data_IF_817804397047
#
_entry.id   IF_817804397047
#
_cell.length_a   1.000
_cell.length_b   1.000
_cell.length_c   1.000
_cell.angle_alpha   90.00
_cell.angle_beta   90.00
_cell.angle_gamma   90.00
#
_symmetry.space_group_name_H-M   'P 1'
#
loop_
_entity.id
_entity.type
_entity.pdbx_description
1 polymer ?
#
# COMPACT_ATOMS: atom_id res chain seq x y z
N UNK A 1 40.05 -41.24 -8.88
CA UNK A 1 39.07 -40.33 -8.08
C UNK A 1 38.30 -39.32 -8.87
N UNK A 2 37.41 -39.36 -8.59
CA UNK A 2 36.37 -38.46 -9.12
C UNK A 2 36.06 -37.64 -8.33
N UNK A 3 36.34 -35.91 -9.21
CA UNK A 3 36.33 -34.75 -7.78
C UNK A 3 35.06 -34.80 -8.51
N UNK A 4 34.25 -34.30 -7.03
CA UNK A 4 32.71 -33.84 -7.33
C UNK A 4 32.98 -31.78 -7.28
N UNK A 5 32.29 -31.55 -8.44
CA UNK A 5 32.74 -30.41 -8.39
C UNK A 5 31.40 -29.85 -7.91
N UNK A 6 31.20 -29.54 -6.79
CA UNK A 6 30.20 -28.87 -5.86
C UNK A 6 29.75 -27.62 -6.91
N UNK A 7 29.08 -27.56 -7.80
CA UNK A 7 27.90 -26.22 -7.93
C UNK A 7 27.04 -25.72 -6.85
N UNK A 8 27.93 -24.61 -6.52
CA UNK A 8 27.07 -23.53 -5.65
C UNK A 8 26.42 -22.55 -6.12
N UNK A 9 25.05 -23.45 -6.15
CA UNK A 9 24.11 -21.98 -7.00
C UNK A 9 24.20 -20.99 -6.14
N UNK A 10 24.40 -19.99 -7.10
CA UNK A 10 24.48 -18.42 -6.24
C UNK A 10 22.93 -18.30 -6.10
N UNK A 11 22.56 -18.32 -4.94
CA UNK A 11 21.21 -17.98 -5.07
C UNK A 11 20.87 -16.72 -5.94
N UNK A 12 20.46 -15.66 -6.66
CA UNK A 12 20.00 -14.67 -6.85
C UNK A 12 19.47 -14.24 -5.91
N UNK A 13 20.14 -12.37 -5.15
CA UNK A 13 19.77 -12.35 -4.17
C UNK A 13 18.87 -11.33 -5.00
N UNK A 14 17.19 -10.94 -4.63
CA UNK A 14 16.20 -9.83 -4.87
C UNK A 14 17.04 -8.47 -5.20
N UNK A 15 17.27 -7.90 -5.93
CA UNK A 15 17.88 -6.73 -6.09
C UNK A 15 16.37 -5.38 -5.78
N UNK A 16 16.58 -4.90 -5.28
CA UNK A 16 15.44 -3.42 -5.56
C UNK A 16 15.73 -2.91 -6.91
N UNK A 17 14.59 -2.38 -7.30
CA UNK A 17 13.40 -2.70 -7.43
C UNK A 17 12.90 -3.90 -7.66
N UNK A 18 12.07 -4.42 -6.76
CA UNK A 18 11.60 -6.09 -7.27
C UNK A 18 10.57 -6.84 -8.12
N UNK A 19 10.54 -5.44 -8.70
CA UNK A 19 9.13 -5.76 -9.76
C UNK A 19 9.94 -5.45 -11.28
N UNK A 20 11.42 -6.11 -11.68
CA UNK A 20 11.89 -5.60 -12.46
C UNK A 20 11.54 -5.17 -14.24
N UNK A 21 10.02 -5.59 -14.54
CA UNK A 21 9.65 -5.81 -16.01
C UNK A 21 8.29 -4.68 -16.15
N UNK A 22 7.93 -4.37 -15.14
CA UNK A 22 6.77 -3.23 -15.13
C UNK A 22 6.88 -1.73 -14.25
N UNK A 23 7.08 -0.43 -14.68
CA UNK A 23 6.88 0.42 -13.52
C UNK A 23 5.89 0.64 -12.38
N UNK A 24 5.77 0.19 -11.16
CA UNK A 24 5.11 -0.10 -10.32
C UNK A 24 5.03 0.98 -9.54
N UNK A 25 3.95 0.81 -8.60
CA UNK A 25 3.63 2.22 -7.29
C UNK A 25 2.69 1.74 -5.97
N UNK A 26 2.69 2.50 -5.19
CA UNK A 26 1.71 2.74 -3.83
C UNK A 26 1.29 0.95 -3.94
N UNK A 27 2.41 0.40 -3.34
CA UNK A 27 2.41 -0.85 -2.61
C UNK A 27 1.49 -1.01 -1.47
N UNK A 28 0.40 -2.16 -1.57
CA UNK A 28 -0.33 -2.90 -0.62
C UNK A 28 0.21 -4.39 -0.24
N UNK A 29 0.22 -4.83 0.94
CA UNK A 29 0.77 -6.16 0.95
C UNK A 29 0.04 -6.59 2.23
N UNK A 30 -0.21 -8.03 1.41
CA UNK A 30 -1.09 -8.97 2.50
C UNK A 30 -0.48 -10.19 2.54
N UNK A 31 -0.85 -10.68 3.90
CA UNK A 31 0.04 -11.88 4.08
C UNK A 31 -1.03 -13.16 4.70
N UNK A 32 -1.26 -14.08 3.51
CA UNK A 32 -1.74 -15.08 4.41
C UNK A 32 -1.20 -16.92 3.66
N UNK A 33 -1.74 -17.34 4.32
CA UNK A 33 -0.80 -18.82 4.27
C UNK A 33 0.85 -19.29 3.51
N UNK A 34 1.40 -18.40 4.31
CA UNK A 34 3.08 -17.90 3.99
C UNK A 34 3.32 -17.71 2.69
N UNK A 35 1.97 -16.78 1.84
CA UNK A 35 2.20 -16.08 0.86
C UNK A 35 1.84 -14.73 1.16
N UNK A 36 3.11 -14.16 0.77
CA UNK A 36 2.93 -12.34 0.46
C UNK A 36 2.02 -12.13 -0.87
N UNK A 37 0.97 -11.80 -0.99
CA UNK A 37 0.61 -10.71 -1.51
C UNK A 37 0.67 -9.49 -1.95
N UNK A 38 1.16 -9.18 -2.98
CA UNK A 38 1.59 -7.49 -3.60
C UNK A 38 0.75 -7.00 -4.45
N UNK A 39 -0.16 -6.36 -4.28
CA UNK A 39 -0.93 -5.00 -5.24
C UNK A 39 -0.06 -3.96 -5.53
N UNK A 40 -0.23 -3.80 -6.64
CA UNK A 40 0.13 -2.25 -6.64
C UNK A 40 -0.34 -1.77 -8.10
N UNK A 41 0.18 0.08 -8.00
CA UNK A 41 -0.47 0.89 -9.31
C UNK A 41 0.31 0.35 -10.64
N UNK A 42 0.37 -0.05 -11.38
CA UNK A 42 0.87 0.21 -12.83
C UNK A 42 0.80 1.55 -13.33
N UNK A 43 2.26 2.17 -13.00
CA UNK A 43 2.91 3.26 -13.94
C UNK A 43 2.87 3.29 -15.05
N UNK A 44 2.13 3.37 -16.32
CA UNK A 44 2.24 3.43 -17.88
C UNK A 44 2.53 4.88 -18.50
N UNK A 45 2.70 5.65 -18.02
CA UNK A 45 3.05 6.92 -18.56
C UNK A 45 4.63 6.77 -19.39
N UNK A 46 4.83 7.60 -20.66
CA UNK A 46 5.48 7.85 -21.01
C UNK A 46 6.48 8.80 -21.05
N UNK A 47 7.64 8.73 -21.68
CA UNK A 47 8.49 9.34 -20.81
C UNK A 47 8.24 11.45 -21.06
N UNK A 48 7.01 11.56 -21.81
CA UNK A 48 6.79 12.72 -22.40
C UNK A 48 5.42 13.38 -21.49
N UNK A 49 5.05 12.10 -21.13
CA UNK A 49 4.03 12.33 -19.87
C UNK A 49 4.38 13.81 -18.48
N UNK A 50 3.56 14.46 -18.38
CA UNK A 50 3.38 14.97 -17.27
C UNK A 50 2.18 14.94 -16.05
N UNK A 51 1.83 13.86 -16.14
CA UNK A 51 0.96 13.05 -14.87
C UNK A 51 0.76 11.75 -15.11
N UNK A 52 0.22 10.80 -13.74
CA UNK A 52 0.42 9.76 -13.50
C UNK A 52 -0.54 9.26 -14.97
N UNK A 53 -0.29 7.92 -15.40
CA UNK A 53 -1.10 7.17 -16.34
C UNK A 53 -1.21 5.51 -15.75
N UNK A 54 -2.25 5.69 -15.20
CA UNK A 54 -2.31 4.33 -14.33
C UNK A 54 -4.05 3.74 -15.03
N UNK A 55 -3.79 2.66 -15.19
CA UNK A 55 -5.17 1.80 -16.14
C UNK A 55 -5.65 0.76 -15.59
N UNK A 56 -4.64 0.30 -14.64
CA UNK A 56 -4.81 -1.28 -13.50
C UNK A 56 -4.04 -1.44 -12.37
N UNK A 57 -4.87 -2.19 -11.02
CA UNK A 57 -3.50 -2.57 -10.70
C UNK A 57 -2.94 -4.47 -10.90
N UNK A 58 -2.05 -4.45 -10.66
CA UNK A 58 -1.19 -5.38 -11.10
C UNK A 58 -1.35 -6.09 -9.55
N UNK A 59 -1.10 -7.31 -9.51
CA UNK A 59 -0.65 -8.38 -8.46
C UNK A 59 0.40 -9.16 -8.51
N UNK A 60 0.75 -9.60 -7.31
CA UNK A 60 2.42 -10.74 -7.73
C UNK A 60 2.39 -11.32 -5.95
N UNK A 61 3.16 -12.47 -6.21
CA UNK A 61 2.94 -13.12 -5.06
C UNK A 61 4.40 -13.61 -4.71
N UNK A 62 4.69 -13.84 -3.44
CA UNK A 62 5.96 -14.51 -3.28
C UNK A 62 6.03 -15.22 -1.80
N UNK A 63 6.80 -16.38 -1.96
CA UNK A 63 6.86 -17.42 -0.54
C UNK A 63 8.29 -17.03 0.46
N UNK A 64 8.66 -15.96 -0.35
CA UNK A 64 10.47 -16.08 0.43
C UNK A 64 11.25 -14.23 0.24
N UNK A 65 10.21 -13.27 -0.19
CA UNK A 65 10.10 -12.07 -0.53
C UNK A 65 11.21 -11.69 -1.21
N UNK A 66 12.00 -13.01 -2.03
CA UNK A 66 13.18 -12.47 -2.97
C UNK A 66 12.70 -13.22 -4.59
N UNK A 67 11.62 -13.84 -4.97
CA UNK A 67 11.09 -14.29 -6.16
C UNK A 67 9.53 -14.51 -6.45
N UNK A 68 9.18 -13.24 -7.17
CA UNK A 68 7.75 -12.35 -7.09
C UNK A 68 6.79 -13.33 -8.57
N UNK A 69 6.41 -13.91 -8.17
CA UNK A 69 4.88 -14.62 -9.46
C UNK A 69 4.06 -12.99 -10.09
N UNK A 70 4.38 -12.64 -10.96
CA UNK A 70 3.18 -12.46 -11.64
C UNK A 70 1.95 -12.60 -11.51
N UNK A 71 0.36 -12.40 -10.85
CA UNK A 71 -0.56 -12.88 -10.83
C UNK A 71 -1.45 -12.07 -12.15
N UNK A 72 -0.99 -11.03 -13.10
CA UNK A 72 -1.65 -10.32 -13.60
C UNK A 72 -2.52 -9.06 -12.91
N UNK A 73 -3.82 -9.11 -13.20
CA UNK A 73 -4.74 -7.60 -12.97
C UNK A 73 -6.13 -8.21 -12.02
N UNK A 74 -6.01 -8.09 -10.91
CA UNK A 74 -6.87 -8.44 -10.31
C UNK A 74 -8.26 -7.63 -10.09
N UNK A 75 -8.15 -6.46 -11.17
CA UNK A 75 -9.11 -5.37 -10.86
C UNK A 75 -8.47 -4.35 -11.91
N UNK A 76 -9.49 -3.73 -12.60
CA UNK A 76 -9.47 -2.40 -13.04
C UNK A 76 -10.61 -1.63 -12.92
N UNK A 77 -9.96 0.07 -13.14
CA UNK A 77 -11.29 1.29 -12.69
C UNK A 77 -12.60 0.81 -13.37
N UNK A 78 -12.65 0.29 -14.49
CA UNK A 78 -13.89 -0.30 -14.63
C UNK A 78 -14.60 -1.07 -14.02
N UNK A 79 -14.07 -1.31 -13.39
CA UNK A 79 -15.26 -2.43 -12.37
C UNK A 79 -15.96 -1.12 -11.44
N UNK A 80 -15.59 -0.28 -11.38
CA UNK A 80 -16.41 0.54 -10.77
C UNK A 80 -17.26 1.10 -11.96
N UNK A 81 -18.63 0.90 -12.01
CA UNK A 81 -19.55 1.38 -12.89
C UNK A 81 -19.50 3.16 -12.58
N UNK A 82 -18.98 3.73 -11.28
CA UNK A 82 -19.48 5.14 -11.10
C UNK A 82 -18.50 5.69 -11.14
N UNK A 83 -17.35 4.96 -11.27
CA UNK A 83 -16.14 5.93 -11.72
C UNK A 83 -16.33 6.62 -13.47
N UNK A 84 -14.73 7.03 -14.20
CA UNK A 84 -14.75 7.39 -15.33
C UNK A 84 -14.10 5.97 -15.96
N UNK A 85 -13.71 5.23 -14.92
CA UNK A 85 -13.08 3.88 -15.60
C UNK A 85 -12.38 3.32 -16.49
N UNK A 86 -11.26 4.82 -16.78
CA UNK A 86 -10.32 4.33 -17.96
C UNK A 86 -8.96 4.26 -17.44
N UNK A 87 -8.66 5.29 -16.99
CA UNK A 87 -7.29 5.84 -15.87
C UNK A 87 -7.56 5.93 -14.61
N UNK A 88 -6.36 6.48 -14.07
CA UNK A 88 -6.17 6.88 -12.61
C UNK A 88 -6.75 5.10 -11.51
N UNK A 89 -6.27 4.54 -11.74
CA UNK A 89 -6.18 3.02 -10.84
C UNK A 89 -4.91 3.87 -9.80
N UNK A 90 -4.93 4.42 -8.88
CA UNK A 90 -4.40 5.30 -7.96
C UNK A 90 -4.35 4.37 -6.88
N UNK A 91 -3.40 4.66 -5.74
CA UNK A 91 -2.95 3.91 -4.68
C UNK A 91 -4.14 3.32 -3.98
N UNK A 92 -4.83 1.63 -3.59
CA UNK A 92 -4.90 0.83 -2.91
C UNK A 92 -4.96 0.06 -1.61
N UNK A 93 -5.21 -0.52 -1.09
CA UNK A 93 -5.36 -1.17 -0.05
C UNK A 93 -6.43 -2.60 0.51
N UNK A 94 -5.63 -3.68 0.78
CA UNK A 94 -6.60 -4.68 0.79
C UNK A 94 -6.71 -5.27 2.29
N UNK A 95 -7.97 -6.01 2.54
CA UNK A 95 -7.81 -6.63 3.78
C UNK A 95 -8.57 -7.88 3.74
N UNK A 96 -8.68 -8.94 4.89
CA UNK A 96 -9.89 -9.76 4.79
C UNK A 96 -10.65 -9.78 5.98
N UNK A 97 -12.26 -10.38 5.85
CA UNK A 97 -12.49 -10.35 6.81
C UNK A 97 -13.66 -11.39 6.34
N UNK A 98 -14.10 -12.59 7.12
CA UNK A 98 -15.25 -13.40 7.31
C UNK A 98 -15.13 -14.30 5.66
N UNK A 99 -13.38 -14.54 5.50
CA UNK A 99 -13.38 -15.24 4.36
C UNK A 99 -13.43 -14.59 2.86
N UNK A 100 -13.84 -13.35 2.87
CA UNK A 100 -13.54 -12.41 1.75
C UNK A 100 -12.45 -11.22 1.55
N UNK A 101 -12.14 -10.84 0.58
CA UNK A 101 -10.92 -10.02 0.00
C UNK A 101 -11.94 -8.87 0.24
N UNK A 102 -11.54 -7.60 0.69
CA UNK A 102 -11.67 -6.29 -0.04
C UNK A 102 -11.06 -5.31 0.12
N UNK A 103 -10.37 -4.64 -1.14
CA UNK A 103 -9.74 -3.82 -2.58
C UNK A 103 -10.47 -2.91 -2.04
N UNK A 104 -9.73 -1.86 -1.37
CA UNK A 104 -10.18 -0.62 -1.58
C UNK A 104 -9.54 0.72 -2.10
N UNK A 105 -9.76 1.48 -3.75
CA UNK A 105 -9.32 1.89 -4.50
C UNK A 105 -9.56 3.11 -4.55
N UNK A 106 -8.52 4.33 -5.22
CA UNK A 106 -8.80 5.33 -5.06
C UNK A 106 -9.46 5.24 -6.92
N UNK A 107 -10.16 6.46 -7.40
CA UNK A 107 -10.66 6.35 -8.57
C UNK A 107 -11.23 7.50 -8.62
N UNK A 108 -11.41 7.96 -10.00
CA UNK A 108 -12.27 9.52 -10.69
C UNK A 108 -13.43 9.18 -10.49
N UNK A 109 -14.56 9.55 -9.95
CA UNK A 109 -15.46 10.16 -10.04
C UNK A 109 -16.42 10.04 -11.23
N UNK A 110 -17.43 10.05 -11.60
CA UNK A 110 -17.80 10.42 -13.62
C UNK A 110 -18.46 10.94 -12.89
N UNK A 111 -19.03 11.54 -12.28
CA UNK A 111 -20.21 12.48 -11.99
C UNK A 111 -20.02 13.53 -10.58
N UNK A 112 -19.29 13.22 -9.98
CA UNK A 112 -19.26 13.72 -8.70
C UNK A 112 -17.49 14.55 -8.56
N UNK A 113 -17.14 16.21 -9.03
CA UNK A 113 -15.95 16.20 -9.25
C UNK A 113 -15.02 15.91 -7.80
N UNK A 114 -14.06 15.40 -8.92
CA UNK A 114 -12.76 14.82 -7.45
C UNK A 114 -12.69 13.52 -7.72
N UNK A 115 -11.56 13.46 -6.84
CA UNK A 115 -11.08 11.32 -6.42
C UNK A 115 -12.10 10.73 -5.63
N UNK A 116 -12.66 9.36 -5.20
CA UNK A 116 -13.55 8.87 -4.73
C UNK A 116 -12.80 7.34 -4.24
N UNK A 117 -13.08 7.34 -2.90
CA UNK A 117 -12.96 5.66 -2.32
C UNK A 117 -13.93 4.67 -2.77
N UNK A 118 -13.58 3.73 -4.10
CA UNK A 118 -14.77 2.66 -4.15
C UNK A 118 -14.08 0.69 -3.21
N UNK A 119 -15.06 0.51 -2.71
CA UNK A 119 -14.50 -1.11 -2.71
C UNK A 119 -15.14 -2.12 -3.28
N UNK A 120 -14.27 -3.02 -3.64
CA UNK A 120 -14.16 -4.36 -4.43
C UNK A 120 -14.26 -5.51 -3.72
N UNK A 121 -15.24 -6.62 -3.56
CA UNK A 121 -14.93 -7.98 -2.90
C UNK A 121 -14.53 -9.18 -3.78
N UNK A 122 -14.25 -10.13 -3.55
CA UNK A 122 -13.31 -11.28 -3.93
C UNK A 122 -13.53 -12.41 -2.80
N UNK A 123 -13.48 -13.22 -3.13
CA UNK A 123 -13.83 -14.85 -2.65
C UNK A 123 -12.17 -15.22 -2.96
N UNK A 124 -11.44 -14.65 -3.51
CA UNK A 124 -9.86 -14.71 -3.54
C UNK A 124 -8.77 -13.85 -3.47
N UNK A 125 -7.78 -13.59 -3.00
CA UNK A 125 -6.90 -12.57 -2.90
C UNK A 125 -6.42 -12.26 -4.52
N UNK A 126 -6.61 -13.43 -5.19
CA UNK A 126 -6.37 -12.84 -7.10
C UNK A 126 -7.16 -12.55 -7.33
N UNK A 127 -8.48 -12.27 -6.81
CA UNK A 127 -9.32 -11.43 -7.54
C UNK A 127 -10.52 -12.74 -8.50
N UNK A 128 -11.02 -12.65 -9.38
CA UNK A 128 -11.65 -10.87 -9.35
C UNK A 128 -11.86 -10.43 -8.60
N UNK A 129 -11.62 -9.28 -8.79
CA UNK A 129 -12.82 -7.60 -7.32
C UNK A 129 -13.81 -7.17 -8.65
N UNK A 130 -14.86 -7.26 -7.81
CA UNK A 130 -16.27 -6.48 -8.10
C UNK A 130 -16.52 -5.40 -7.52
N UNK A 131 -16.89 -4.49 -7.62
CA UNK A 131 -17.67 -3.13 -7.46
C UNK A 131 -18.71 -3.85 -5.87
N UNK A 132 -18.30 -3.92 -4.63
CA UNK A 132 -19.32 -4.05 -3.86
C UNK A 132 -20.46 -3.28 -3.48
N UNK A 133 -20.62 -2.18 -4.00
CA UNK A 133 -21.62 -1.18 -3.55
C UNK A 133 -22.62 -1.13 -4.51
N UNK A 134 -21.83 -0.91 -5.82
CA UNK A 134 -22.69 0.00 -7.09
C UNK A 134 -22.45 1.84 -6.91
N UNK A 135 -21.54 2.52 -5.83
CA UNK A 135 -21.46 3.83 -6.02
C UNK A 135 -20.18 4.03 -4.85
N UNK A 136 -19.30 4.62 -5.21
CA UNK A 136 -18.55 4.84 -4.19
C UNK A 136 -18.62 4.77 -2.63
N UNK A 137 -17.63 4.71 -2.03
CA UNK A 137 -18.18 4.74 -0.19
C UNK A 137 -17.08 6.11 0.42
N UNK A 138 -16.44 7.03 -0.08
CA UNK A 138 -16.27 7.86 -0.22
C UNK A 138 -16.46 8.82 -1.22
N UNK A 139 -16.83 10.33 -1.36
CA UNK A 139 -16.72 11.15 -2.41
C UNK A 139 -16.31 12.38 -1.83
N UNK A 140 -15.86 13.13 -2.82
CA UNK A 140 -15.12 14.32 -2.69
C UNK A 140 -16.09 15.42 -2.08
N UNK A 141 -17.45 15.34 -2.17
CA UNK A 141 -18.42 16.09 -1.48
C UNK A 141 -18.72 16.00 0.08
N UNK A 142 -18.49 14.70 0.50
CA UNK A 142 -18.35 14.48 1.77
C UNK A 142 -17.27 15.07 2.47
N UNK A 143 -16.26 15.41 2.22
CA UNK A 143 -14.87 16.00 3.13
C UNK A 143 -15.23 17.34 1.93
N UNK A 144 -15.02 18.37 2.59
CA UNK A 144 -14.92 19.64 2.44
C UNK A 144 -14.09 20.11 3.17
N UNK A 145 -13.22 19.63 3.88
CA UNK A 145 -11.78 20.40 4.37
C UNK A 145 -10.73 20.75 3.65
N UNK A 146 -10.35 20.17 3.04
CA UNK A 146 -9.09 20.24 2.36
C UNK A 146 -9.52 21.10 1.16
N UNK A 147 -9.24 22.03 0.62
CA UNK A 147 -9.35 22.90 -0.64
C UNK A 147 -9.43 22.38 -2.06
N UNK A 148 -8.76 21.36 -2.32
CA UNK A 148 -7.64 20.02 -3.61
C UNK A 148 -8.87 19.04 -3.98
N UNK A 149 -9.21 18.92 -4.97
CA UNK A 149 -10.46 17.59 -5.78
C UNK A 149 -10.21 16.38 -5.31
N UNK A 150 -8.40 16.17 -5.15
CA UNK A 150 -7.92 14.62 -4.97
C UNK A 150 -7.73 14.17 -3.34
N UNK A 151 -8.22 15.28 -2.36
CA UNK A 151 -8.09 14.96 -0.82
C UNK A 151 -8.77 13.24 -0.83
N UNK A 152 -9.30 13.18 -1.58
CA UNK A 152 -9.62 11.19 -1.26
C UNK A 152 -8.91 10.64 -1.56
N UNK A 153 -8.44 10.47 -1.17
CA UNK A 153 -6.88 9.16 -1.86
C UNK A 153 -6.52 8.40 -1.24
N UNK A 154 -5.61 7.26 -1.13
CA UNK A 154 -4.81 6.61 -0.42
C UNK A 154 -5.62 6.20 0.67
N UNK A 155 -6.58 5.56 0.44
CA UNK A 155 -7.32 4.22 1.52
C UNK A 155 -6.18 3.13 2.24
N UNK A 156 -6.09 3.37 3.51
CA UNK A 156 -5.23 2.69 4.23
C UNK A 156 -6.65 1.63 5.07
N UNK A 157 -6.91 0.57 4.98
CA UNK A 157 -7.78 -0.33 5.37
C UNK A 157 -7.21 -1.48 6.68
N UNK A 158 -7.26 -1.33 8.36
CA UNK A 158 -7.15 -1.85 9.45
C UNK A 158 -8.18 -2.36 9.96
N UNK A 159 -8.28 -3.81 10.09
CA UNK A 159 -8.89 -4.73 11.02
C UNK A 159 -8.29 -5.13 12.65
N UNK A 160 -9.35 -4.69 13.29
CA UNK A 160 -8.64 -4.60 14.65
C UNK A 160 -8.79 -5.97 15.12
N UNK A 161 -8.37 -6.55 16.33
CA UNK A 161 -8.03 -7.60 17.11
C UNK A 161 -9.82 -8.00 17.56
N UNK A 162 -10.52 -6.93 18.05
CA UNK A 162 -11.66 -6.95 18.39
C UNK A 162 -12.96 -7.17 17.16
N UNK A 163 -12.00 -7.51 15.81
CA UNK A 163 -13.12 -6.82 14.59
C UNK A 163 -13.72 -5.93 14.29
N UNK A 164 -13.35 -4.50 14.79
CA UNK A 164 -13.73 -3.41 14.27
C UNK A 164 -12.89 -2.93 13.34
N UNK A 165 -12.89 -2.78 12.07
CA UNK A 165 -12.47 -2.19 11.01
C UNK A 165 -12.28 -0.55 10.97
N UNK A 166 -11.28 0.03 10.27
CA UNK A 166 -11.36 1.05 9.90
C UNK A 166 -10.55 1.21 8.66
N UNK A 167 -11.08 2.52 8.24
CA UNK A 167 -10.54 2.92 7.02
C UNK A 167 -9.88 4.52 7.16
N UNK A 168 -8.32 4.16 6.80
CA UNK A 168 -7.82 5.86 6.84
C UNK A 168 -7.59 6.22 5.52
N UNK A 169 -7.60 7.44 5.07
CA UNK A 169 -7.61 8.19 3.57
C UNK A 169 -7.12 9.64 4.16
N UNK A 170 -6.55 9.97 2.74
CA UNK A 170 -6.28 11.42 2.94
C UNK A 170 -5.39 11.75 2.04
N UNK A 171 -5.19 13.27 1.46
CA UNK A 171 -4.46 14.09 1.16
C UNK A 171 -4.37 15.73 1.83
N UNK A 172 -3.19 16.53 2.14
CA UNK A 172 -3.31 17.05 3.07
C UNK A 172 -4.04 17.43 4.66
N UNK A 173 -5.24 16.59 4.51
CA UNK A 173 -5.82 16.29 6.05
C UNK A 173 -5.83 15.35 6.11
N UNK A 174 -5.76 14.27 6.89
CA UNK A 174 -5.68 12.84 7.41
C UNK A 174 -6.82 12.75 7.85
N UNK A 175 -7.97 12.11 7.49
CA UNK A 175 -9.00 11.30 7.33
C UNK A 175 -9.34 9.62 8.10
N UNK A 176 -10.05 9.32 8.77
CA UNK A 176 -10.49 8.14 8.67
C UNK A 176 -12.22 7.80 9.13
N UNK A 177 -12.63 6.85 9.18
CA UNK A 177 -13.73 6.27 9.53
C UNK A 177 -13.80 5.18 10.27
N UNK A 178 -14.67 4.54 11.10
CA UNK A 178 -15.47 3.21 11.25
C UNK A 178 -15.88 2.60 10.04
N UNK A 179 -15.77 1.18 9.82
CA UNK A 179 -15.88 0.36 8.93
C UNK A 179 -17.18 -0.42 9.41
N UNK A 180 -18.58 -0.51 8.98
CA UNK A 180 -19.45 -0.99 9.47
C UNK A 180 -18.70 -3.01 9.30
N UNK A 181 -19.54 -3.71 9.98
CA UNK A 181 -19.28 -5.31 9.41
C UNK A 181 -18.95 -5.86 8.74
N UNK A 182 -20.01 -5.13 7.26
CA UNK A 182 -20.16 -6.02 6.42
C UNK A 182 -19.02 -5.02 5.47
N UNK A 183 -18.09 -4.19 5.81
CA UNK A 183 -17.05 -3.78 5.18
C UNK A 183 -17.20 -2.73 4.00
N UNK A 184 -18.20 -2.40 3.53
CA UNK A 184 -18.61 -1.18 2.42
C UNK A 184 -19.60 -0.46 3.07
N UNK A 185 -19.69 -0.20 4.05
CA UNK A 185 -20.44 0.84 4.27
C UNK A 185 -19.78 1.83 6.05
N UNK A 186 -19.66 3.05 6.05
CA UNK A 186 -18.99 3.80 7.07
C UNK A 186 -19.73 3.50 8.49
N UNK A 187 -19.51 3.29 9.58
CA UNK A 187 -20.06 3.13 10.82
C UNK A 187 -19.66 4.36 11.63
N UNK A 188 -20.54 5.19 11.13
CA UNK A 188 -20.56 6.63 12.00
C UNK A 188 -19.88 7.81 11.15
N UNK A 189 -19.23 9.13 11.91
CA UNK A 189 -19.09 9.94 11.35
C UNK A 189 -17.96 9.70 10.63
N UNK A 190 -16.76 10.95 9.46
CA UNK A 190 -15.78 10.82 9.04
C UNK A 190 -14.93 12.22 10.32
N UNK A 191 -14.12 11.33 10.77
CA UNK A 191 -12.79 12.09 11.50
C UNK A 191 -11.47 12.61 10.89
N UNK A 192 -11.48 14.11 11.10
CA UNK A 192 -9.85 14.65 10.94
C UNK A 192 -9.13 14.35 12.00
N UNK A 193 -7.88 13.76 11.70
CA UNK A 193 -6.80 13.43 12.44
C UNK A 193 -5.27 14.88 11.85
N UNK A 194 -5.18 15.38 13.36
CA UNK A 194 -4.09 16.51 13.41
C UNK A 194 -2.64 15.73 13.09
N UNK A 195 -1.94 15.74 11.71
CA UNK A 195 -0.84 14.97 11.77
C UNK A 195 0.25 15.98 11.51
N UNK A 196 1.58 16.15 11.99
CA UNK A 196 2.57 17.09 11.71
C UNK A 196 2.86 16.84 9.95
N UNK A 197 2.62 17.86 9.11
CA UNK A 197 3.56 17.95 7.80
C UNK A 197 2.81 16.53 7.02
N UNK A 198 1.49 16.44 7.53
CA UNK A 198 0.91 15.06 6.55
C UNK A 198 0.69 15.30 5.21
N UNK A 199 0.92 14.73 4.11
CA UNK A 199 0.90 14.48 2.69
C UNK A 199 -0.32 13.76 1.97
N UNK A 200 -0.02 12.37 2.61
CA UNK A 200 -0.82 11.54 2.25
C UNK A 200 -0.40 9.66 2.58
N UNK A 201 -1.01 8.96 2.02
CA UNK A 201 -0.69 7.52 2.34
C UNK A 201 -0.32 6.93 3.46
N UNK A 202 -1.90 7.54 4.15
CA UNK A 202 -1.61 6.56 5.76
C UNK A 202 -1.84 4.96 5.70
N UNK A 203 -0.97 4.19 6.57
CA UNK A 203 -1.11 3.60 7.09
C UNK A 203 -1.41 2.68 7.90
N UNK A 204 -2.00 1.91 8.85
CA UNK A 204 -2.11 1.63 9.98
C UNK A 204 -1.60 0.31 9.94
N UNK A 205 -0.70 0.18 11.24
CA UNK A 205 -0.68 -1.80 12.18
C UNK A 205 -0.14 -1.44 12.96
N UNK A 206 -0.70 -2.92 13.93
CA UNK A 206 -0.06 -3.06 14.93
C UNK A 206 0.63 -3.80 14.94
N UNK A 207 2.10 -4.00 16.17
CA UNK A 207 2.72 -4.71 16.68
C UNK A 207 2.81 -4.48 18.35
N UNK A 208 2.50 -5.92 18.90
CA UNK A 208 2.61 -6.12 20.70
C UNK A 208 1.97 -5.25 21.07
N UNK A 209 0.54 -4.91 20.57
CA UNK A 209 -0.28 -4.15 21.39
C UNK A 209 -0.01 -2.82 21.23
N UNK A 210 0.85 -2.01 20.42
CA UNK A 210 1.10 -0.79 20.21
C UNK A 210 0.67 -0.55 18.40
N UNK A 211 0.01 0.33 18.07
CA UNK A 211 -0.72 0.78 16.75
C UNK A 211 0.44 1.95 16.29
N UNK A 212 0.80 1.98 15.10
CA UNK A 212 1.40 2.26 14.37
C UNK A 212 0.62 2.99 12.94
N UNK A 213 0.69 4.58 13.11
CA UNK A 213 -0.27 5.15 11.71
C UNK A 213 1.27 5.64 11.21
N UNK A 214 1.58 5.23 10.04
CA UNK A 214 2.61 5.71 8.83
C UNK A 214 2.05 6.27 8.04
N UNK A 215 3.06 7.40 7.48
CA UNK A 215 2.02 8.43 6.67
C UNK A 215 3.52 8.85 5.72
N UNK A 216 3.16 9.32 4.35
CA UNK A 216 3.95 10.10 3.64
C UNK A 216 3.76 11.69 4.06
N UNK A 217 4.57 12.30 4.61
CA UNK A 217 4.91 13.84 5.23
C UNK A 217 5.76 14.50 4.25
N UNK A 218 5.86 15.75 4.24
CA UNK A 218 6.36 17.01 3.77
C UNK A 218 5.90 16.98 1.91
N UNK A 219 6.74 17.49 0.85
CA UNK A 219 6.64 17.49 -0.20
C UNK A 219 7.97 18.26 -0.88
N UNK A 220 8.84 17.12 -1.59
CA UNK A 220 9.02 15.47 -1.79
C UNK A 220 9.20 15.10 -0.74
N UNK A 221 8.18 14.08 -0.53
CA UNK A 221 7.97 13.28 0.72
C UNK A 221 8.81 12.22 1.13
N UNK A 222 8.90 12.12 2.54
CA UNK A 222 9.53 11.16 3.14
C UNK A 222 8.57 10.55 4.09
N UNK A 223 8.96 9.10 4.87
CA UNK A 223 8.09 8.23 5.45
C UNK A 223 7.94 8.58 7.20
N UNK A 224 7.04 9.20 8.16
CA UNK A 224 6.78 9.19 9.14
C UNK A 224 5.78 8.42 9.73
N UNK A 225 6.16 8.37 11.34
CA UNK A 225 5.11 7.62 11.97
C UNK A 225 4.55 8.46 13.19
N UNK A 226 3.72 7.88 13.71
CA UNK A 226 3.12 7.85 14.78
C UNK A 226 2.87 6.17 15.83
N UNK A 227 2.64 6.70 17.06
CA UNK A 227 2.36 5.12 17.72
C UNK A 227 1.14 6.17 18.48
N UNK A 228 0.14 5.18 19.28
CA UNK A 228 -1.07 5.42 20.11
C UNK A 228 -1.49 3.84 20.44
N UNK A 229 -2.15 3.95 21.15
CA UNK A 229 -2.98 3.24 22.68
C UNK A 229 -4.09 2.00 21.80
N UNK A 230 -4.50 2.86 20.75
CA UNK A 230 -6.09 2.48 19.80
C UNK A 230 -5.25 2.80 18.35
N UNK A 231 -6.54 2.08 17.56
CA UNK A 231 -6.55 2.21 16.08
C UNK A 231 -7.25 3.99 16.15
N UNK A 232 -7.06 4.48 16.94
CA UNK A 232 -7.67 5.80 17.28
C UNK A 232 -6.64 6.95 17.58
N UNK A 233 -5.70 6.35 18.03
CA UNK A 233 -4.95 7.29 19.12
C UNK A 233 -5.10 7.08 20.42
N UNK A 234 -4.87 8.18 21.44
CA UNK A 234 -4.00 9.48 20.60
C UNK A 234 -2.79 9.43 20.07
N UNK A 235 -2.13 10.07 19.55
CA UNK A 235 -1.37 9.51 18.37
C UNK A 235 -0.28 10.32 19.20
N UNK A 236 0.93 9.60 19.34
CA UNK A 236 2.89 10.31 19.53
C UNK A 236 3.60 10.71 18.59
N UNK A 237 4.16 11.24 17.82
CA UNK A 237 4.77 11.42 16.87
C UNK A 237 6.18 10.64 17.73
N UNK A 238 6.61 9.75 16.72
CA UNK A 238 7.61 8.93 16.89
C UNK A 238 9.26 9.41 15.94
N UNK A 239 9.19 10.15 14.51
CA UNK A 239 10.24 10.75 13.92
C UNK A 239 10.04 9.93 12.20
N UNK A 240 10.88 10.23 11.62
CA UNK A 240 11.08 9.90 9.91
C UNK A 240 11.58 8.12 10.12
N UNK A 241 10.74 7.60 9.45
CA UNK A 241 11.68 6.16 9.02
C UNK A 241 12.33 5.84 8.08
N UNK A 242 12.17 6.77 6.69
CA UNK A 242 12.60 6.69 5.61
C UNK A 242 12.79 7.84 4.08
N UNK A 243 14.03 8.12 4.36
CA UNK A 243 13.87 9.06 3.33
C UNK A 243 13.09 9.35 2.15
N UNK A 244 13.26 10.95 2.21
CA UNK A 244 12.76 11.36 -0.02
C UNK A 244 13.46 10.75 -0.61
N UNK A 245 13.33 10.04 -1.90
CA UNK A 245 13.20 9.70 -3.12
C UNK A 245 13.96 11.16 -3.97
N UNK A 246 15.02 10.64 -4.70
CA UNK A 246 15.71 12.34 -5.52
C UNK A 246 15.01 11.92 -6.95
N UNK A 247 14.59 11.11 -7.37
CA UNK A 247 13.64 10.98 -8.74
C UNK A 247 12.43 11.13 -9.19
N UNK A 248 11.64 10.97 -8.00
CA UNK A 248 10.22 10.71 -7.14
C UNK A 248 9.92 11.57 -6.44
N UNK A 249 8.88 12.01 -5.71
CA UNK A 249 8.19 13.33 -5.21
C UNK A 249 7.38 12.72 -3.90
N UNK A 250 7.08 11.62 -4.30
CA UNK A 250 5.92 11.11 -3.95
C UNK A 250 6.73 9.33 -2.74
N UNK A 251 6.17 9.03 -2.15
CA UNK A 251 6.73 8.00 -1.34
C UNK A 251 5.01 7.36 -0.50
N UNK A 252 4.90 5.82 -1.03
CA UNK A 252 4.10 5.17 -0.02
C UNK A 252 4.71 3.72 0.47
N UNK A 253 3.70 3.66 1.43
CA UNK A 253 4.45 2.39 2.93
C UNK A 253 3.17 1.54 2.84
N UNK A 254 4.02 0.34 2.99
CA UNK A 254 3.42 -0.66 3.41
C UNK A 254 3.71 -1.80 3.98
N UNK A 255 3.59 -2.25 5.55
CA UNK A 255 4.20 -2.39 6.86
C UNK A 255 3.39 -3.97 6.94
N UNK A 256 4.65 -5.16 6.87
CA UNK A 256 4.02 -6.33 6.76
C UNK A 256 4.92 -6.90 7.81
N UNK A 257 4.78 -8.30 8.75
CA UNK A 257 4.96 -9.15 8.93
C UNK A 257 4.93 -10.27 7.89
N UNK A 258 6.23 -10.52 7.86
CA UNK A 258 6.07 -12.66 6.87
C UNK A 258 7.21 -13.37 7.86
N UNK A 259 6.90 -14.38 7.64
CA UNK A 259 8.09 -15.70 8.44
C UNK A 259 8.37 -15.51 9.43
N UNK A 260 7.63 -14.49 10.42
CA UNK A 260 8.87 -13.87 12.07
C UNK A 260 9.88 -12.61 11.76
N UNK A 261 9.63 -11.76 10.31
CA UNK A 261 10.44 -11.02 10.61
C UNK A 261 9.44 -9.28 9.39
N UNK A 262 9.67 -7.97 9.85
CA UNK A 262 9.18 -7.66 9.24
C UNK A 262 9.87 -6.87 8.18
N UNK A 263 8.94 -6.22 7.72
CA UNK A 263 8.95 -5.72 5.65
C UNK A 263 8.21 -4.54 5.19
N UNK A 264 9.50 -3.39 4.98
CA UNK A 264 7.99 -2.40 4.19
C UNK A 264 8.38 -2.18 2.77
N UNK A 265 7.11 -2.45 2.36
CA UNK A 265 7.11 -1.81 0.84
C UNK A 265 7.12 -0.45 0.97
N UNK A 266 8.06 0.35 -0.33
CA UNK A 266 7.68 1.51 -0.72
C UNK A 266 8.00 1.77 -2.42
N UNK A 267 7.73 2.81 -2.91
CA UNK A 267 8.28 2.94 -4.38
C UNK A 267 8.99 4.06 -4.29
N UNK A 268 9.86 3.68 -5.46
CA UNK A 268 11.19 4.99 -5.52
C UNK A 268 11.05 4.67 -7.47
N UNK A 269 12.25 5.27 -7.96
CA UNK A 269 12.61 5.17 -9.53
C UNK A 269 13.56 4.91 -10.09
N UNK A 270 13.95 3.63 -9.37
CA UNK A 270 15.46 3.48 -9.59
C UNK A 270 15.34 2.00 -10.96
N UNK A 271 14.41 1.53 -11.24
CA UNK A 271 14.30 1.28 -12.55
C UNK A 271 14.91 1.75 -13.74
N UNK A 272 15.28 1.21 -15.08
CA UNK A 272 16.20 2.16 -15.90
C UNK A 272 14.89 2.70 -16.85
N UNK A 273 14.97 3.95 -16.67
CA UNK A 273 13.72 4.61 -17.27
C UNK A 273 13.19 5.25 -16.16
N UNK A 274 13.40 5.18 -15.06
CA UNK A 274 12.76 5.46 -13.92
C UNK A 274 12.21 7.29 -14.26
N UNK A 275 11.17 7.55 -13.74
CA UNK A 275 11.17 9.01 -13.60
C UNK A 275 9.49 9.65 -12.34
N UNK A 276 9.38 10.68 -12.08
CA UNK A 276 8.28 10.58 -11.46
C UNK A 276 7.10 10.14 -11.57
N UNK A 277 6.67 9.53 -12.71
CA UNK A 277 5.60 9.31 -12.95
C UNK A 277 5.93 7.88 -13.56
N UNK A 278 6.86 7.00 -13.36
CA UNK A 278 7.66 5.87 -13.65
C UNK A 278 8.13 4.95 -12.55
N UNK A 279 7.53 5.06 -11.65
CA UNK A 279 7.79 4.40 -9.85
C UNK A 279 8.19 2.87 -10.06
N UNK A 280 8.87 2.55 -9.30
CA UNK A 280 9.70 1.15 -8.89
C UNK A 280 9.63 1.26 -7.64
N UNK A 281 8.33 -0.15 -7.00
CA UNK A 281 8.34 -0.97 -6.16
C UNK A 281 9.51 -1.46 -5.52
N UNK A 282 10.05 -0.99 -4.49
CA UNK A 282 10.82 -2.21 -3.90
C UNK A 282 10.91 -2.09 -2.36
N UNK A 283 11.19 -3.52 -1.22
CA UNK A 283 11.35 -3.93 0.21
C UNK A 283 12.33 -3.71 0.55
N UNK A 284 11.82 -3.59 1.98
CA UNK A 284 13.51 -3.62 3.10
C UNK A 284 13.10 -4.52 4.00
N UNK A 285 13.91 -4.98 4.86
CA UNK A 285 13.47 -6.08 5.74
C UNK A 285 14.17 -5.19 7.16
N UNK A 286 13.26 -4.78 8.03
CA UNK A 286 13.52 -4.04 9.38
C UNK A 286 13.29 -5.15 10.97
N UNK A 287 13.49 -4.92 12.21
CA UNK A 287 13.32 -4.82 13.76
C UNK A 287 13.66 -3.78 13.89
N UNK A 288 12.09 -3.42 14.65
CA UNK A 288 11.86 -2.93 16.01
C UNK A 288 13.05 -2.63 16.71
N UNK A 289 12.74 -1.61 17.38
CA UNK A 289 14.29 -1.48 18.53
C UNK A 289 13.48 -1.72 19.75
N UNK A 290 14.18 -2.32 20.67
CA UNK A 290 14.00 -2.46 21.97
C UNK A 290 12.91 -1.78 22.39
N UNK A 291 12.59 -0.43 22.32
CA UNK A 291 11.75 0.17 22.69
C UNK A 291 10.47 0.01 21.61
N UNK A 292 10.15 -0.80 21.14
CA UNK A 292 8.96 -0.68 20.34
C UNK A 292 9.18 0.26 19.25
N UNK A 293 9.74 1.02 18.76
CA UNK A 293 10.19 2.16 17.77
C UNK A 293 10.57 1.70 16.43
N UNK A 294 10.26 2.28 15.41
CA UNK A 294 10.58 1.83 13.91
C UNK A 294 12.37 2.50 14.06
N UNK A 295 13.51 1.58 12.79
CA UNK A 295 14.58 2.19 13.09
C UNK A 295 14.54 2.85 11.55
N UNK A 296 15.83 4.40 11.28
CA UNK A 296 15.65 4.70 10.28
C UNK A 296 15.95 3.60 9.14
N UNK A 297 15.05 3.30 8.27
CA UNK A 297 15.34 2.66 7.41
C UNK A 297 15.89 3.40 6.05
N UNK A 298 16.94 2.26 5.58
CA UNK A 298 17.67 2.83 4.79
C UNK A 298 17.36 1.92 3.26
N UNK A 299 17.23 2.99 2.29
CA UNK A 299 16.70 2.38 0.74
C UNK A 299 18.29 2.02 -0.08
N UNK A 300 17.89 0.42 0.09
CA UNK A 300 19.20 -0.53 0.00
C UNK A 300 19.04 -0.95 -2.02
N UNK A 301 19.83 -1.10 -2.73
CA UNK A 301 19.72 -2.36 -3.86
C UNK A 301 19.83 -3.49 -3.95
N UNK A 302 20.01 -4.01 -2.74
CA UNK A 302 20.33 -5.23 -2.98
C UNK A 302 19.07 -5.93 -1.92
N UNK A 303 18.06 -5.02 -1.17
CA UNK A 303 16.86 -5.76 -1.03
C UNK A 303 17.19 -6.87 0.61
N UNK A 304 15.98 -7.35 0.67
CA UNK A 304 16.19 -8.58 1.52
C UNK A 304 16.68 -9.72 1.25
N UNK A 305 17.01 -10.31 2.10
CA UNK A 305 17.49 -11.88 2.01
C UNK A 305 16.30 -12.93 2.10
N UNK A 306 16.20 -13.61 0.87
CA UNK A 306 15.57 -14.87 1.23
C UNK A 306 14.84 -15.14 2.79
N UNK A 307 13.59 -15.12 2.62
CA UNK A 307 12.80 -16.12 4.06
C UNK A 307 11.55 -16.86 3.23
N UNK A 308 12.38 -17.99 3.10
CA UNK A 308 11.57 -18.94 2.80
C UNK A 308 10.23 -19.65 3.54
N UNK A 309 9.15 -19.51 3.24
CA UNK A 309 7.88 -19.80 4.05
C UNK A 309 7.82 -21.21 3.64
N UNK A 310 7.54 -21.98 4.85
CA UNK A 310 7.41 -23.67 4.56
C UNK A 310 5.69 -23.50 4.81
N UNK A 311 5.12 -22.74 4.63
CA UNK A 311 3.34 -22.53 4.68
C UNK A 311 3.06 -22.58 3.54
N UNK A 312 4.00 -22.11 2.81
CA UNK A 312 3.78 -21.51 1.24
C UNK A 312 3.22 -22.88 0.54
N UNK A 313 2.41 -23.14 -0.53
CA UNK A 313 2.17 -24.56 -1.13
C UNK A 313 2.17 -23.81 -2.86
#
# INVERSE_FOLDING_TARGET
>A
MFAAASLLACAAQAANPILPKLFTADPAAFVENGTVYLYVGHDQASPTDKDYVMKEWRLYSSCDMQNWTDRGSPIQPSAFKWAIGKVDAWAADITKRDGKYYFYATVDHATIPGRAIGVAVSDKPEGPFVDARGSALITNNMTLEAPIAWDDIDPGVFVDDDGQAYLYWGNTILKYAKLKANMTELDGPIHTVGMDRFTEAPYLHKHKGTYYLSYSRDFPEETAYYTGPSATGPWKYQGVIMSKNTKVKTIHQAIVEFNGKNYIFYHNAKLPGGAEFRRSVAVEEFTYNADGTIPFIKQTKEGPAANPSAACK
#
